data_IF_435368526258
#
_entry.id   IF_435368526258
#
_cell.length_a   1.000
_cell.length_b   1.000
_cell.length_c   1.000
_cell.angle_alpha   90.00
_cell.angle_beta   90.00
_cell.angle_gamma   90.00
#
_symmetry.space_group_name_H-M   'P 1'
#
loop_
_entity.id
_entity.type
_entity.pdbx_description
1 polymer ?
#
# COMPACT_ATOMS: atom_id res chain seq x y z
N UNK A 1 3.57 21.95 7.25
CA UNK A 1 3.53 22.24 8.68
C UNK A 1 2.53 23.17 9.00
N UNK A 2 2.03 23.32 9.26
CA UNK A 2 0.40 24.37 10.06
C UNK A 2 0.39 24.50 11.31
N UNK A 3 0.79 25.69 11.16
CA UNK A 3 0.11 26.58 13.07
C UNK A 3 -0.33 27.41 13.19
N UNK A 4 -1.55 27.55 13.54
CA UNK A 4 -2.23 28.35 14.09
C UNK A 4 -2.57 29.67 15.35
N UNK A 5 -2.02 30.99 15.00
CA UNK A 5 -2.17 31.91 16.57
C UNK A 5 -3.66 32.30 16.39
N UNK A 6 -4.42 33.16 17.13
CA UNK A 6 -5.86 33.05 17.09
C UNK A 6 -6.24 34.86 16.51
N UNK A 7 -4.82 35.43 16.18
CA UNK A 7 -5.07 36.53 15.48
C UNK A 7 -3.88 36.84 14.48
N UNK A 8 -3.71 35.55 14.19
CA UNK A 8 -2.87 35.57 12.05
C UNK A 8 -3.71 34.50 11.32
N UNK A 9 -3.62 34.86 9.61
CA UNK A 9 -4.86 34.45 9.00
C UNK A 9 -3.93 32.26 8.78
N UNK A 10 -4.81 31.63 8.61
CA UNK A 10 -3.93 30.42 8.54
C UNK A 10 -3.67 30.19 7.21
N UNK A 11 -2.20 29.60 7.31
CA UNK A 11 -1.53 29.55 5.93
C UNK A 11 -1.36 28.02 5.50
N UNK A 12 -1.67 27.55 4.20
CA UNK A 12 -1.83 26.52 3.16
C UNK A 12 -0.43 26.66 2.55
N UNK A 13 0.64 25.35 2.59
CA UNK A 13 1.70 25.37 1.55
C UNK A 13 1.32 24.70 0.84
N UNK A 14 1.58 24.29 -1.03
CA UNK A 14 1.48 22.65 -1.03
C UNK A 14 2.81 22.80 -1.77
N UNK A 15 3.28 21.60 -1.64
CA UNK A 15 4.24 20.59 -2.07
C UNK A 15 4.11 20.75 -3.49
N UNK A 16 5.36 21.40 -4.12
CA UNK A 16 5.04 21.36 -5.55
C UNK A 16 6.60 20.27 -6.25
N UNK A 17 7.22 19.46 -5.50
CA UNK A 17 8.13 18.39 -5.40
C UNK A 17 9.33 19.23 -5.53
N UNK A 18 9.53 20.24 -5.84
CA UNK A 18 10.72 21.21 -5.88
C UNK A 18 10.75 22.29 -4.42
N UNK A 19 9.92 22.43 -3.69
CA UNK A 19 10.14 23.03 -2.57
C UNK A 19 8.17 23.41 -2.27
N UNK A 20 8.15 24.44 -1.79
CA UNK A 20 6.44 24.90 -0.42
C UNK A 20 6.04 26.20 -1.30
N UNK A 21 5.13 26.18 -1.71
CA UNK A 21 4.58 27.61 -2.33
C UNK A 21 3.30 27.76 -1.74
N UNK A 22 2.91 29.11 -0.81
CA UNK A 22 2.46 29.57 0.02
C UNK A 22 0.56 29.31 -1.35
N UNK A 23 -0.51 29.11 -0.59
CA UNK A 23 -1.85 28.96 -1.78
C UNK A 23 -2.66 29.48 -0.85
N UNK A 24 -2.89 30.66 -0.79
CA UNK A 24 -3.63 31.77 -0.11
C UNK A 24 -5.28 31.65 -0.32
N UNK A 25 -5.59 31.31 -1.56
CA UNK A 25 -6.93 30.49 -1.55
C UNK A 25 -7.76 29.35 -1.06
N UNK A 26 -6.95 28.66 -0.24
CA UNK A 26 -7.15 27.70 0.78
C UNK A 26 -6.90 28.04 2.04
N UNK A 27 -7.89 28.16 2.71
CA UNK A 27 -8.14 28.01 4.37
C UNK A 27 -8.90 26.89 5.32
N UNK A 28 -7.47 26.64 5.76
CA UNK A 28 -8.24 25.59 7.16
C UNK A 28 -9.25 26.09 7.86
N UNK A 29 -10.50 24.85 8.17
CA UNK A 29 -11.49 25.05 8.87
C UNK A 29 -11.75 25.44 9.81
N UNK A 30 -10.37 24.75 11.07
CA UNK A 30 -10.44 24.88 12.14
C UNK A 30 -8.82 24.89 12.71
N UNK A 31 -8.90 25.44 14.10
CA UNK A 31 -7.51 25.28 15.16
C UNK A 31 -6.90 23.90 14.71
N UNK A 32 -5.84 23.26 14.21
CA UNK A 32 -5.00 22.46 14.57
C UNK A 32 -4.63 22.11 16.21
N UNK A 33 -4.03 23.03 16.97
CA UNK A 33 -3.40 23.28 18.02
C UNK A 33 -3.55 25.09 18.54
N UNK A 34 -3.83 24.79 19.93
CA UNK A 34 -3.95 26.44 20.34
C UNK A 34 -2.58 26.51 21.91
N UNK A 35 -1.83 27.32 22.11
CA UNK A 35 -1.30 27.65 22.91
C UNK A 35 -0.39 26.33 23.97
N UNK A 36 -0.21 25.51 23.10
CA UNK A 36 0.67 24.05 23.15
C UNK A 36 -0.67 22.63 23.93
N UNK A 37 -1.64 23.39 23.48
CA UNK A 37 -3.00 22.21 23.59
C UNK A 37 -3.18 21.44 22.30
N UNK A 38 -3.37 19.77 21.95
CA UNK A 38 -3.82 19.38 21.42
C UNK A 38 -5.01 19.97 20.96
N UNK A 39 -5.92 20.27 19.81
CA UNK A 39 -7.12 20.72 19.96
C UNK A 39 -8.10 18.86 19.35
N UNK A 40 -6.92 18.09 19.14
CA UNK A 40 -7.73 16.50 19.23
C UNK A 40 -7.79 16.72 17.40
N UNK A 41 -7.12 17.38 16.69
CA UNK A 41 -7.09 17.34 15.55
C UNK A 41 -6.76 16.65 14.84
N UNK A 42 -7.10 15.42 14.03
CA UNK A 42 -6.39 14.75 12.93
C UNK A 42 -6.70 15.01 11.98
N UNK A 43 -5.62 14.66 10.53
CA UNK A 43 -5.47 14.89 9.21
C UNK A 43 -5.38 13.87 8.52
N UNK A 44 -6.12 13.02 8.02
CA UNK A 44 -6.11 11.86 7.48
C UNK A 44 -6.90 11.60 5.90
N UNK A 45 -7.10 11.01 4.95
CA UNK A 45 -7.69 10.27 4.19
C UNK A 45 -8.84 9.57 4.93
N UNK A 46 -10.40 9.89 5.06
CA UNK A 46 -10.77 9.41 6.10
C UNK A 46 -11.85 8.51 4.79
N UNK A 47 -12.52 9.48 3.72
CA UNK A 47 -13.37 8.39 3.18
C UNK A 47 -12.64 7.76 1.91
N UNK A 48 -11.32 7.45 1.47
CA UNK A 48 -10.61 6.81 0.85
C UNK A 48 -10.36 7.26 -0.61
N UNK A 49 -10.61 8.72 -0.68
CA UNK A 49 -10.60 9.80 -2.32
C UNK A 49 -8.80 9.86 -2.48
N UNK A 50 -8.31 9.45 -1.83
CA UNK A 50 -6.92 10.30 -1.94
C UNK A 50 -6.61 11.79 -1.83
N UNK A 51 -7.34 12.19 -1.18
CA UNK A 51 -7.21 13.22 -0.68
C UNK A 51 -6.80 13.18 0.89
N UNK A 52 -6.39 14.75 1.96
CA UNK A 52 -6.52 14.69 3.01
C UNK A 52 -7.54 15.50 3.90
N UNK A 53 -8.68 14.77 4.62
CA UNK A 53 -9.26 15.11 5.39
C UNK A 53 -9.25 15.54 6.92
N UNK A 54 -10.26 16.20 7.19
CA UNK A 54 -9.60 17.02 8.80
C UNK A 54 -11.12 16.52 9.81
N UNK A 55 -10.33 15.68 11.18
CA UNK A 55 -11.73 15.47 11.57
C UNK A 55 -10.81 16.05 12.95
N UNK A 56 -11.92 16.32 13.84
CA UNK A 56 -11.71 16.72 15.51
C UNK A 56 -12.44 15.90 16.40
N UNK A 57 -12.32 15.40 17.41
CA UNK A 57 -12.94 14.94 18.69
C UNK A 57 -12.43 15.10 19.98
N UNK A 58 -12.85 16.07 20.34
CA UNK A 58 -12.38 16.76 21.69
C UNK A 58 -13.43 16.33 22.81
N UNK A 59 -13.03 15.93 24.22
CA UNK A 59 -13.79 15.49 25.22
C UNK A 59 -13.84 17.15 26.27
N UNK A 60 -14.78 17.66 26.20
CA UNK A 60 -14.74 18.59 27.43
C UNK A 60 -16.03 18.76 27.98
N UNK A 61 -16.11 19.30 29.57
CA UNK A 61 -17.04 19.03 30.34
C UNK A 61 -17.69 17.93 30.53
N UNK A 62 -17.57 17.03 30.38
CA UNK A 62 -18.30 15.72 30.61
C UNK A 62 -19.25 14.95 29.12
N UNK A 63 -18.63 15.80 28.17
CA UNK A 63 -19.52 15.33 26.70
C UNK A 63 -18.32 15.34 25.52
N UNK A 64 -18.34 14.84 24.43
CA UNK A 64 -17.66 15.32 23.49
C UNK A 64 -18.27 16.23 22.24
N UNK A 65 -17.83 17.57 23.18
CA UNK A 65 -18.20 19.03 22.57
C UNK A 65 -17.85 19.68 21.47
N UNK A 66 -16.53 18.84 20.93
CA UNK A 66 -15.95 19.58 19.53
C UNK A 66 -15.98 18.15 18.81
N UNK A 67 -16.54 18.08 17.89
CA UNK A 67 -16.59 16.76 17.05
C UNK A 67 -17.44 17.41 15.69
N UNK A 68 -16.53 17.08 14.80
CA UNK A 68 -16.42 17.63 12.97
C UNK A 68 -15.44 16.76 12.39
N UNK A 69 -15.85 16.70 10.83
CA UNK A 69 -15.23 15.77 10.02
C UNK A 69 -15.12 17.16 9.05
N UNK A 70 -14.54 17.41 8.30
CA UNK A 70 -13.97 17.95 6.84
C UNK A 70 -13.80 16.75 5.61
N UNK A 71 -14.36 16.89 4.47
CA UNK A 71 -13.62 16.20 3.81
C UNK A 71 -13.14 17.32 2.67
N UNK A 72 -11.77 16.84 1.92
CA UNK A 72 -10.98 17.61 0.90
C UNK A 72 -11.59 17.74 -0.11
N UNK A 73 -11.23 18.46 -0.77
CA UNK A 73 -11.78 18.72 -2.40
C UNK A 73 -11.05 19.33 -3.56
N UNK A 74 -9.31 19.09 -2.39
CA UNK A 74 -8.24 19.98 -3.94
C UNK A 74 -8.10 21.47 -3.91
N UNK A 75 -9.57 21.77 -3.47
CA UNK A 75 -9.21 23.66 -3.59
C UNK A 75 -9.39 24.30 -1.53
N UNK A 76 -9.60 23.10 -0.69
CA UNK A 76 -9.84 23.21 0.56
C UNK A 76 -10.58 22.17 1.39
N UNK A 77 -11.67 22.43 2.19
CA UNK A 77 -12.19 21.49 2.69
C UNK A 77 -13.85 21.86 3.01
N UNK A 78 -14.67 20.86 3.02
CA UNK A 78 -16.27 20.98 3.35
C UNK A 78 -16.60 20.08 4.63
N UNK A 79 -17.89 20.88 5.64
CA UNK A 79 -18.35 20.15 6.80
C UNK A 79 -18.78 18.99 6.23
N UNK A 80 -18.92 17.86 7.08
CA UNK A 80 -19.78 16.51 6.56
C UNK A 80 -20.00 16.68 7.80
N UNK A 81 -21.95 15.97 8.26
CA UNK A 81 -22.07 15.73 8.99
C UNK A 81 -22.34 14.30 9.61
N UNK A 82 -22.26 13.22 8.15
CA UNK A 82 -22.09 12.04 8.18
C UNK A 82 -21.33 11.54 8.75
N UNK A 83 -20.03 12.02 8.36
CA UNK A 83 -18.75 11.40 8.84
C UNK A 83 -18.71 11.59 10.31
N UNK A 84 -18.51 13.16 10.52
CA UNK A 84 -18.80 13.54 12.03
C UNK A 84 -19.44 12.65 13.10
N UNK A 85 -21.22 12.41 12.28
CA UNK A 85 -21.60 10.80 13.26
C UNK A 85 -21.56 10.08 13.14
N UNK A 86 -20.23 9.79 12.44
CA UNK A 86 -19.91 7.91 12.39
C UNK A 86 -19.36 7.50 13.34
N UNK A 87 -18.03 8.49 13.56
CA UNK A 87 -17.68 8.07 15.16
C UNK A 87 -17.41 8.48 16.64
N UNK A 88 -17.16 7.34 17.48
CA UNK A 88 -17.16 7.70 18.95
C UNK A 88 -16.11 7.71 19.53
N UNK A 89 -15.35 7.47 18.77
CA UNK A 89 -13.65 7.63 19.46
C UNK A 89 -13.39 9.12 19.59
N UNK A 90 -12.40 9.26 20.89
CA UNK A 90 -12.17 10.46 21.32
C UNK A 90 -10.67 10.80 21.50
N UNK A 91 -10.06 11.38 20.64
CA UNK A 91 -8.50 11.96 20.47
C UNK A 91 -7.91 12.93 21.26
N UNK A 92 -8.18 13.42 22.20
CA UNK A 92 -8.33 14.41 23.31
C UNK A 92 -9.20 14.54 24.42
N UNK A 93 -8.84 14.78 25.81
CA UNK A 93 -9.32 15.61 26.52
C UNK A 93 -9.44 16.75 27.18
N UNK A 94 -10.05 17.83 27.30
CA UNK A 94 -9.67 19.17 27.51
C UNK A 94 -9.37 19.12 29.35
N UNK A 95 -8.26 18.55 29.79
CA UNK A 95 -8.01 19.08 31.36
C UNK A 95 -6.75 19.98 31.08
N UNK A 96 -6.01 20.20 32.06
CA UNK A 96 -4.97 21.20 32.33
C UNK A 96 -4.12 20.00 33.17
N UNK A 97 -3.21 19.57 32.14
CA UNK A 97 -2.70 19.48 30.73
C UNK A 97 -3.79 18.71 29.67
N UNK A 98 -3.88 18.83 28.70
CA UNK A 98 -4.89 18.35 27.32
C UNK A 98 -4.58 16.97 27.47
N UNK A 99 -5.18 16.07 27.58
CA UNK A 99 -4.78 14.50 27.23
C UNK A 99 -5.21 13.83 26.14
N UNK A 100 -4.16 13.04 25.59
CA UNK A 100 -4.00 11.97 24.66
C UNK A 100 -4.89 11.02 24.83
N UNK A 101 -6.52 11.01 24.14
CA UNK A 101 -6.81 9.44 24.88
C UNK A 101 -6.72 8.29 23.84
N UNK A 102 -5.43 8.42 23.14
CA UNK A 102 -4.80 7.31 22.76
C UNK A 102 -5.34 6.61 21.66
N UNK A 103 -6.54 7.39 20.60
CA UNK A 103 -6.53 7.29 19.45
C UNK A 103 -5.31 7.37 18.44
N UNK A 104 -5.01 6.06 17.50
CA UNK A 104 -4.53 5.78 16.34
C UNK A 104 -4.71 5.75 15.36
N UNK A 105 -4.72 6.19 14.18
CA UNK A 105 -4.96 5.83 13.21
C UNK A 105 -3.76 5.19 11.81
N UNK A 106 -4.71 4.08 11.43
CA UNK A 106 -4.02 3.35 10.46
C UNK A 106 -4.77 2.19 9.80
N UNK A 107 -4.43 1.61 8.48
CA UNK A 107 -5.55 0.79 8.18
C UNK A 107 -4.91 -0.54 8.78
N UNK A 108 -5.98 -0.97 9.85
CA UNK A 108 -6.23 -2.12 10.58
C UNK A 108 -6.22 -3.44 9.44
N UNK A 109 -7.35 -3.42 8.74
CA UNK A 109 -8.01 -4.80 7.96
C UNK A 109 -6.93 -4.57 6.41
N UNK A 110 -6.49 -3.79 6.26
CA UNK A 110 -5.43 -4.27 4.53
C UNK A 110 -7.03 -3.49 3.86
N UNK A 111 -7.79 -3.22 4.05
CA UNK A 111 -8.40 -2.34 2.83
C UNK A 111 -7.89 -1.60 1.76
N UNK A 112 -7.31 -0.86 3.06
CA UNK A 112 -6.49 0.44 2.30
C UNK A 112 -7.49 1.65 2.27
N UNK A 113 -8.41 1.46 3.22
CA UNK A 113 -8.89 2.93 4.19
C UNK A 113 -8.34 2.89 5.55
N UNK A 114 -8.52 4.15 6.26
CA UNK A 114 -8.17 4.39 7.55
C UNK A 114 -8.64 4.43 8.34
N UNK A 115 -8.52 3.23 9.03
CA UNK A 115 -9.01 2.79 10.61
C UNK A 115 -8.92 4.01 11.72
N UNK A 116 -9.74 3.25 13.33
CA UNK A 116 -8.72 4.08 14.06
C UNK A 116 -9.11 3.01 15.05
N UNK A 117 -7.94 2.74 15.97
CA UNK A 117 -7.27 2.03 17.15
C UNK A 117 -7.20 3.10 18.33
N UNK A 118 -7.99 2.93 19.50
CA UNK A 118 -8.25 3.67 20.13
C UNK A 118 -7.87 2.27 21.72
N UNK A 119 -6.36 2.85 22.80
CA UNK A 119 -6.53 2.42 23.60
C UNK A 119 -5.80 3.31 25.12
N UNK A 120 -6.65 3.33 26.04
CA UNK A 120 -6.28 4.56 26.73
C UNK A 120 -7.22 4.30 28.68
N UNK A 121 -6.14 4.14 29.03
CA UNK A 121 -6.59 3.85 30.55
C UNK A 121 -6.58 4.91 31.79
N UNK A 122 -8.20 5.70 31.79
CA UNK A 122 -8.04 6.44 33.47
C UNK A 122 -7.44 6.02 34.51
N UNK A 123 -7.14 6.64 35.47
CA UNK A 123 -6.28 6.56 36.52
C UNK A 123 -6.63 6.32 37.66
N UNK A 124 -7.73 5.71 37.92
CA UNK A 124 -8.85 5.52 39.32
C UNK A 124 -8.15 4.63 40.06
N UNK A 125 -6.91 3.75 40.01
CA UNK A 125 -6.57 3.14 40.62
C UNK A 125 -6.92 1.45 40.71
N UNK A 126 -8.13 1.42 39.69
CA UNK A 126 -8.10 0.06 39.33
C UNK A 126 -7.66 0.05 38.45
N UNK A 127 -7.30 -1.11 38.19
CA UNK A 127 -7.03 -2.33 37.05
C UNK A 127 -7.94 -2.25 35.57
N UNK A 128 -8.66 -1.10 36.01
CA UNK A 128 -9.38 -1.18 34.42
C UNK A 128 -9.40 -0.53 33.49
N UNK A 129 -9.49 -0.87 32.14
CA UNK A 129 -9.58 0.01 31.14
C UNK A 129 -10.70 0.45 30.29
N UNK A 130 -10.74 1.71 30.15
CA UNK A 130 -11.87 2.91 30.09
C UNK A 130 -11.89 2.58 28.95
N UNK A 131 -11.46 3.34 27.83
CA UNK A 131 -11.73 2.95 26.18
C UNK A 131 -10.63 2.19 25.58
N UNK A 132 -11.56 1.30 25.21
CA UNK A 132 -11.17 0.38 24.20
C UNK A 132 -11.95 0.56 22.58
N UNK A 133 -11.75 1.09 21.74
CA UNK A 133 -12.37 0.54 20.66
C UNK A 133 -11.61 0.77 19.05
N UNK A 134 -12.29 -0.15 18.55
CA UNK A 134 -11.90 -0.48 16.81
C UNK A 134 -12.31 0.35 15.90
N UNK A 135 -12.33 1.04 15.17
CA UNK A 135 -13.19 1.86 14.61
C UNK A 135 -12.97 1.68 12.95
N UNK A 136 -13.37 0.42 12.61
CA UNK A 136 -13.60 0.14 11.18
C UNK A 136 -14.16 1.27 9.87
N UNK A 137 -13.20 1.53 9.15
CA UNK A 137 -13.58 2.14 8.13
C UNK A 137 -14.42 1.47 6.85
N UNK A 138 -15.51 1.95 5.96
CA UNK A 138 -16.21 1.41 5.21
C UNK A 138 -15.96 2.17 4.05
N UNK A 139 -15.23 3.29 3.97
CA UNK A 139 -15.51 4.16 2.65
C UNK A 139 -16.57 5.36 2.95
N UNK A 140 -17.37 4.95 3.92
CA UNK A 140 -18.63 5.69 4.30
C UNK A 140 -18.89 6.66 5.06
N UNK A 141 -18.42 5.22 6.29
CA UNK A 141 -18.49 5.41 8.40
C UNK A 141 -17.58 4.84 8.56
N UNK A 142 -17.48 4.94 9.78
CA UNK A 142 -16.94 4.51 10.68
C UNK A 142 -18.09 3.66 11.59
N UNK A 143 -17.45 1.99 12.09
CA UNK A 143 -18.19 1.41 13.04
C UNK A 143 -17.53 0.68 13.56
N UNK A 144 -17.32 0.76 15.19
CA UNK A 144 -17.10 0.41 16.44
C UNK A 144 -16.94 -1.80 15.97
N UNK A 145 -15.45 -2.16 16.08
CA UNK A 145 -15.62 -3.96 16.17
C UNK A 145 -14.93 -4.23 17.38
N UNK A 146 -15.56 -5.07 18.09
CA UNK A 146 -15.43 -5.25 19.34
C UNK A 146 -14.07 -6.36 19.28
N UNK A 147 -13.86 -7.42 18.08
CA UNK A 147 -13.00 -7.94 18.19
C UNK A 147 -11.72 -7.82 17.94
N UNK A 148 -11.58 -6.85 17.10
CA UNK A 148 -10.51 -5.87 16.56
C UNK A 148 -9.80 -5.32 18.31
N UNK A 149 -10.03 -5.33 19.00
CA UNK A 149 -9.85 -5.02 20.49
C UNK A 149 -10.05 -5.81 21.62
N UNK A 150 -10.66 -7.01 21.13
CA UNK A 150 -11.28 -7.79 22.61
C UNK A 150 -9.68 -9.11 22.65
N UNK A 151 -9.10 -9.55 21.72
CA UNK A 151 -8.03 -10.11 21.87
C UNK A 151 -6.62 -9.76 21.98
N UNK A 152 -6.84 -8.40 22.08
CA UNK A 152 -5.49 -7.95 22.76
C UNK A 152 -5.18 -8.23 24.55
N UNK A 153 -4.45 -8.96 24.52
CA UNK A 153 -4.20 -9.38 25.86
C UNK A 153 -3.83 -8.00 26.60
N UNK A 154 -4.79 -7.62 27.20
CA UNK A 154 -4.95 -6.13 28.26
C UNK A 154 -4.19 -5.18 28.37
N UNK A 155 -3.31 -5.22 27.33
CA UNK A 155 -1.63 -4.18 27.42
C UNK A 155 -1.59 -3.00 26.59
N UNK A 156 -2.11 -2.50 25.07
CA UNK A 156 -2.46 -1.81 24.44
C UNK A 156 -2.79 -0.66 24.83
N UNK A 157 -1.90 0.42 25.27
CA UNK A 157 -2.65 1.37 25.88
C UNK A 157 -1.32 2.59 25.76
N UNK A 158 -2.22 3.41 24.46
CA UNK A 158 -1.12 4.46 23.59
C UNK A 158 -0.98 5.83 24.49
N UNK A 159 -1.44 6.00 25.33
CA UNK A 159 -1.44 7.06 26.55
C UNK A 159 -2.17 6.37 27.54
N UNK A 160 -1.83 6.91 29.21
CA UNK A 160 -2.43 7.02 30.06
C UNK A 160 -1.47 7.76 31.00
N UNK A 161 -2.39 7.97 32.61
CA UNK A 161 -1.89 8.66 33.48
C UNK A 161 -0.68 8.45 34.28
N UNK A 162 0.47 9.28 34.85
CA UNK A 162 1.25 8.80 36.32
C UNK A 162 0.62 9.32 37.57
N UNK A 163 1.01 8.42 38.89
CA UNK A 163 0.23 8.76 39.77
C UNK A 163 -0.37 10.07 40.00
N UNK A 164 0.47 11.48 39.42
CA UNK A 164 0.18 12.56 39.81
C UNK A 164 -1.01 13.08 39.28
N UNK A 165 -1.52 12.45 37.80
CA UNK A 165 -2.41 12.69 37.02
C UNK A 165 -2.07 13.09 35.67
N UNK A 166 -0.11 12.93 35.55
CA UNK A 166 0.49 13.62 34.48
C UNK A 166 0.15 12.76 33.20
N UNK A 167 0.34 12.66 32.02
CA UNK A 167 -0.26 12.14 30.97
C UNK A 167 1.18 11.66 30.05
N UNK A 168 1.15 10.00 29.89
CA UNK A 168 2.39 9.34 29.58
C UNK A 168 2.07 8.60 28.48
N UNK A 169 3.12 8.81 27.23
CA UNK A 169 3.21 8.09 26.06
C UNK A 169 3.43 6.65 26.50
N UNK A 170 2.98 5.26 26.37
CA UNK A 170 3.48 4.25 26.37
C UNK A 170 4.23 3.69 25.41
N UNK A 171 4.45 4.62 24.63
CA UNK A 171 5.03 3.95 23.41
C UNK A 171 4.79 2.80 22.29
N UNK A 172 3.70 3.15 22.35
CA UNK A 172 2.81 2.18 21.30
C UNK A 172 2.86 3.08 19.96
N UNK A 173 2.92 2.37 19.04
CA UNK A 173 2.91 2.71 17.21
C UNK A 173 2.07 2.12 16.73
N UNK A 174 1.80 2.27 15.55
CA UNK A 174 1.35 1.50 14.42
C UNK A 174 1.97 1.68 13.37
N UNK A 175 2.78 0.12 12.66
CA UNK A 175 3.23 0.51 11.44
C UNK A 175 3.63 -0.77 11.16
N UNK A 176 3.32 -1.21 9.68
CA UNK A 176 3.59 -2.71 9.47
C UNK A 176 5.44 -2.91 9.39
N UNK A 177 5.80 -3.99 10.38
CA UNK A 177 6.78 -3.80 10.84
C UNK A 177 7.15 -5.29 10.07
N UNK A 178 6.55 -6.26 9.59
CA UNK A 178 6.45 -7.03 8.95
C UNK A 178 6.96 -7.04 7.11
N UNK A 179 6.33 -5.85 6.51
CA UNK A 179 6.06 -5.74 5.50
C UNK A 179 4.94 -6.66 5.00
N UNK A 180 3.87 -6.86 5.55
CA UNK A 180 2.62 -7.32 5.12
C UNK A 180 1.61 -6.36 4.32
N UNK A 181 2.01 -5.40 4.70
CA UNK A 181 0.73 -4.20 4.18
C UNK A 181 -0.46 -4.55 5.10
N UNK A 182 -0.08 -4.74 6.57
CA UNK A 182 -1.13 -4.31 7.38
C UNK A 182 -0.63 -3.59 8.53
N UNK A 183 -1.12 -3.12 9.13
CA UNK A 183 -0.88 -2.16 10.70
C UNK A 183 -0.50 -3.19 11.45
N UNK A 184 1.24 -3.65 12.01
CA UNK A 184 1.51 -4.18 13.44
C UNK A 184 1.29 -2.81 14.25
N UNK A 185 1.23 -3.36 15.78
CA UNK A 185 1.60 -2.67 16.83
C UNK A 185 2.44 -2.54 17.17
N UNK A 186 3.46 -1.80 17.70
CA UNK A 186 5.07 -1.72 18.22
C UNK A 186 4.69 -1.50 19.75
N UNK A 187 5.44 -1.52 20.77
CA UNK A 187 5.91 -1.09 22.41
C UNK A 187 7.34 -0.54 22.52
N UNK A 188 8.10 0.73 22.08
CA UNK A 188 8.88 0.64 23.05
C UNK A 188 9.02 1.63 24.07
N UNK A 189 9.06 1.16 25.43
CA UNK A 189 8.56 1.74 26.94
C UNK A 189 9.45 0.90 28.16
N UNK A 190 10.02 1.61 29.03
CA UNK A 190 10.42 1.21 30.28
C UNK A 190 11.41 0.06 30.26
N UNK A 191 12.15 0.13 29.09
CA UNK A 191 13.44 -0.80 28.53
C UNK A 191 12.37 -1.97 28.07
N UNK A 192 11.16 -2.07 27.72
CA UNK A 192 10.95 -2.78 26.96
C UNK A 192 10.22 -3.01 25.74
N UNK A 193 11.00 -3.91 24.99
CA UNK A 193 10.54 -4.12 23.17
C UNK A 193 9.55 -4.65 22.92
N UNK A 194 8.19 -4.50 22.48
CA UNK A 194 7.26 -5.91 22.27
C UNK A 194 6.56 -5.47 20.47
N UNK A 195 6.55 -6.12 19.82
CA UNK A 195 6.14 -6.14 18.33
C UNK A 195 4.94 -7.05 18.05
N UNK A 196 3.62 -6.89 18.13
CA UNK A 196 2.61 -7.28 18.22
C UNK A 196 2.42 -7.30 16.62
N UNK A 197 2.48 -8.58 16.11
CA UNK A 197 1.88 -9.51 14.17
C UNK A 197 0.55 -9.13 14.47
N UNK A 198 -0.22 -8.20 13.38
CA UNK A 198 -1.45 -8.13 12.61
C UNK A 198 -1.53 -9.31 11.48
N UNK A 199 -2.09 -10.41 11.86
CA UNK A 199 -2.23 -12.16 11.31
C UNK A 199 -3.53 -12.04 10.54
N UNK A 200 -4.31 -11.05 10.34
CA UNK A 200 -5.36 -10.86 9.13
C UNK A 200 -5.19 -11.19 7.94
N UNK A 201 -6.24 -11.91 7.01
CA UNK A 201 -5.53 -12.11 5.71
C UNK A 201 -5.92 -10.60 5.09
N UNK A 202 -5.37 -10.46 4.21
CA UNK A 202 -5.42 -8.97 3.32
C UNK A 202 -7.20 -8.77 2.98
N UNK A 203 -7.40 -7.82 3.16
CA UNK A 203 -9.06 -7.30 2.50
C UNK A 203 -8.90 -7.81 0.86
N UNK A 204 -10.04 -7.49 0.31
CA UNK A 204 -10.26 -7.57 -1.15
C UNK A 204 -10.26 -7.49 -1.95
N UNK A 205 -9.05 -8.94 -1.46
CA UNK A 205 -8.52 -9.91 -2.79
C UNK A 205 -9.44 -11.22 -3.27
N UNK A 206 -9.53 -11.71 -4.06
CA UNK A 206 -10.29 -12.91 -4.76
C UNK A 206 -9.37 -14.07 -4.57
N UNK A 207 -9.92 -14.78 -3.23
CA UNK A 207 -9.43 -16.25 -3.38
C UNK A 207 -9.58 -17.43 -4.07
N UNK A 208 -10.82 -17.19 -4.86
CA UNK A 208 -11.79 -18.23 -5.60
C UNK A 208 -12.69 -17.61 -6.13
N UNK A 209 -13.33 -18.66 -7.52
CA UNK A 209 -14.28 -18.43 -8.23
C UNK A 209 -15.02 -19.76 -8.83
N UNK A 210 -16.33 -20.18 -8.54
CA UNK A 210 -16.87 -21.61 -8.86
C UNK A 210 -17.70 -20.96 -9.81
N UNK A 211 -17.79 -22.02 -10.73
CA UNK A 211 -18.42 -21.45 -12.02
C UNK A 211 -20.25 -22.16 -11.06
N UNK A 212 -20.10 -23.38 -10.66
CA UNK A 212 -21.39 -24.30 -9.89
C UNK A 212 -21.94 -25.30 -11.09
N UNK A 213 -20.54 -25.60 -11.72
CA UNK A 213 -21.08 -26.54 -12.69
C UNK A 213 -19.95 -27.26 -12.94
N UNK A 214 -18.87 -27.68 -11.39
CA UNK A 214 -17.90 -28.48 -11.50
C UNK A 214 -16.71 -27.64 -11.57
N UNK A 215 -15.99 -26.49 -12.18
CA UNK A 215 -15.06 -25.95 -12.49
C UNK A 215 -14.78 -24.85 -11.44
N UNK A 216 -13.79 -25.01 -10.92
CA UNK A 216 -13.32 -24.35 -9.30
C UNK A 216 -11.94 -23.65 -9.81
N UNK A 217 -11.58 -22.26 -9.44
CA UNK A 217 -10.33 -21.87 -8.84
C UNK A 217 -10.04 -21.12 -8.30
N UNK A 218 -8.83 -21.76 -6.93
CA UNK A 218 -8.81 -20.68 -5.72
C UNK A 218 -7.03 -20.41 -6.11
N UNK A 219 -6.88 -19.25 -6.04
CA UNK A 219 -5.62 -18.94 -6.04
C UNK A 219 -5.19 -18.54 -4.29
N UNK A 220 -3.79 -18.25 -4.25
CA UNK A 220 -2.93 -17.94 -3.50
C UNK A 220 -1.98 -17.32 -3.77
N UNK A 221 -1.57 -16.28 -2.91
CA UNK A 221 -1.13 -14.93 -2.66
C UNK A 221 0.33 -14.76 -2.02
N UNK A 222 0.90 -14.24 -2.52
CA UNK A 222 2.27 -14.06 -1.70
C UNK A 222 2.76 -12.92 -1.68
N UNK A 223 4.04 -11.84 -1.22
CA UNK A 223 4.07 -10.35 -1.06
C UNK A 223 4.84 -10.21 -1.59
N UNK A 224 4.81 -9.04 -2.45
CA UNK A 224 6.26 -8.55 -3.00
C UNK A 224 7.82 -8.97 -2.75
N UNK A 225 7.52 -8.19 -1.03
CA UNK A 225 8.82 -7.89 -0.54
C UNK A 225 10.02 -8.85 -0.06
N UNK A 226 8.80 -10.32 -0.12
CA UNK A 226 9.71 -11.84 -0.17
C UNK A 226 10.14 -12.17 -1.22
N UNK A 227 10.31 -11.27 -2.63
CA UNK A 227 11.20 -11.29 -4.08
C UNK A 227 12.23 -10.47 -3.67
N UNK A 228 13.06 -11.07 -4.68
CA UNK A 228 14.41 -10.19 -5.30
C UNK A 228 13.74 -9.01 -6.01
N UNK A 229 13.63 -7.98 -5.32
CA UNK A 229 13.67 -6.40 -5.88
C UNK A 229 14.43 -5.87 -5.88
N UNK A 230 15.91 -6.13 -5.76
CA UNK A 230 17.18 -5.37 -5.81
C UNK A 230 17.41 -5.25 -7.22
N UNK A 231 17.53 -3.95 -7.69
CA UNK A 231 18.39 -3.47 -8.79
C UNK A 231 19.51 -4.18 -9.24
N UNK A 232 20.28 -3.61 -9.96
CA UNK A 232 21.77 -3.48 -10.11
C UNK A 232 22.75 -2.99 -8.79
N UNK A 233 21.93 -2.73 -7.71
CA UNK A 233 22.46 -2.01 -6.67
C UNK A 233 22.21 -3.26 -5.35
N UNK A 234 22.87 -4.22 -4.80
CA UNK A 234 22.68 -4.88 -3.82
C UNK A 234 22.14 -4.39 -2.46
N UNK A 235 20.77 -5.10 -2.01
CA UNK A 235 20.77 -4.53 -0.86
C UNK A 235 19.50 -2.94 -0.67
N UNK A 236 19.43 -2.91 -1.70
CA UNK A 236 18.28 -1.64 -2.22
C UNK A 236 17.12 -2.22 -2.67
N UNK A 237 15.76 -2.86 -2.10
CA UNK A 237 14.62 -2.77 -2.70
C UNK A 237 14.17 -1.59 -3.92
N UNK A 238 13.69 -2.06 -4.63
CA UNK A 238 12.99 -1.16 -6.14
C UNK A 238 11.75 -0.75 -6.24
N UNK A 239 11.02 -1.53 -5.32
CA UNK A 239 10.01 -1.67 -5.07
C UNK A 239 9.36 -0.75 -3.16
N UNK A 240 8.99 -0.28 -3.48
CA UNK A 240 8.74 0.91 -1.71
C UNK A 240 7.41 0.59 -0.72
N UNK A 241 6.75 -0.56 -1.36
CA UNK A 241 5.59 -0.83 -0.65
C UNK A 241 5.21 -2.65 -1.02
N UNK A 242 4.72 -3.34 0.17
CA UNK A 242 4.46 -5.19 -0.14
C UNK A 242 3.14 -4.61 -1.44
N UNK A 243 2.85 -5.86 -2.33
CA UNK A 243 2.29 -5.93 -3.36
C UNK A 243 1.94 -7.79 -3.03
N UNK A 244 0.38 -7.75 -3.20
CA UNK A 244 -0.02 -9.32 -3.05
C UNK A 244 0.26 -9.66 -4.64
N UNK A 245 1.37 -10.65 -4.77
CA UNK A 245 1.36 -11.11 -6.16
C UNK A 245 0.03 -12.94 -6.21
N UNK A 246 0.04 -12.84 -7.09
CA UNK A 246 -0.20 -14.58 -7.29
C UNK A 246 0.96 -15.21 -7.22
N UNK A 247 0.61 -16.37 -5.91
CA UNK A 247 2.03 -17.37 -5.89
C UNK A 247 2.07 -18.63 -6.60
N UNK A 248 0.80 -19.00 -7.01
CA UNK A 248 0.04 -20.09 -7.30
C UNK A 248 -1.89 -20.25 -7.64
N UNK A 249 -2.14 -20.62 -8.53
CA UNK A 249 -3.22 -20.74 -8.25
C UNK A 249 -3.42 -22.36 -8.90
N UNK A 250 -5.02 -22.87 -8.38
CA UNK A 250 -5.64 -24.41 -8.78
C UNK A 250 -6.58 -24.70 -9.52
N UNK A 251 -7.01 -25.32 -10.12
CA UNK A 251 -7.71 -25.07 -11.41
C UNK A 251 -8.21 -26.51 -11.03
N UNK A 252 -9.76 -26.58 -10.84
CA UNK A 252 -10.17 -28.05 -10.48
C UNK A 252 -11.54 -28.01 -12.14
N UNK A 253 -11.60 -29.28 -12.60
CA UNK A 253 -12.72 -29.09 -14.26
C UNK A 253 -13.82 -30.05 -13.55
N UNK A 254 -13.82 -30.62 -11.99
CA UNK A 254 -14.86 -31.22 -12.15
C UNK A 254 -14.59 -32.73 -11.85
N UNK A 255 -14.20 -33.14 -13.09
CA UNK A 255 -13.48 -34.65 -13.23
C UNK A 255 -12.33 -35.01 -12.64
N UNK A 256 -11.43 -34.72 -12.81
CA UNK A 256 -9.54 -35.00 -12.77
C UNK A 256 -9.06 -34.27 -11.62
N UNK A 257 -7.35 -35.00 -11.56
CA UNK A 257 -6.70 -33.87 -10.49
C UNK A 257 -6.94 -32.93 -10.40
N UNK A 258 -6.52 -32.12 -9.75
CA UNK A 258 -6.28 -30.10 -9.65
C UNK A 258 -5.34 -29.93 -10.74
N UNK A 259 -5.08 -29.21 -11.48
CA UNK A 259 -4.28 -28.64 -11.83
C UNK A 259 -3.80 -27.24 -11.60
N UNK A 260 -2.14 -27.10 -11.06
CA UNK A 260 -2.00 -26.23 -9.85
C UNK A 260 -0.79 -25.66 -11.59
N UNK A 261 -0.95 -24.06 -11.24
CA UNK A 261 0.32 -23.09 -12.00
C UNK A 261 0.97 -22.43 -10.88
N UNK A 262 2.37 -22.56 -11.07
CA UNK A 262 3.10 -21.54 -9.89
C UNK A 262 3.70 -20.23 -10.42
N UNK A 263 3.74 -19.04 -9.87
CA UNK A 263 4.46 -17.93 -10.17
C UNK A 263 5.70 -17.67 -9.41
N UNK A 264 6.62 -17.07 -9.86
CA UNK A 264 7.73 -16.36 -8.92
C UNK A 264 8.25 -14.87 -9.68
N UNK A 265 8.23 -14.05 -8.82
CA UNK A 265 8.61 -12.74 -9.64
C UNK A 265 10.14 -11.94 -9.28
N UNK A 266 10.97 -11.45 -9.86
CA UNK A 266 11.98 -10.92 -9.55
C UNK A 266 12.12 -9.39 -10.26
N UNK A 267 12.58 -8.26 -9.48
CA UNK A 267 13.32 -6.91 -9.73
C UNK A 267 11.97 -5.96 -10.15
N UNK A 268 11.13 -6.04 -8.84
CA UNK A 268 10.18 -5.02 -8.85
C UNK A 268 10.05 -3.75 -8.88
N UNK A 269 9.68 -2.84 -9.84
CA UNK A 269 10.33 -1.42 -9.90
C UNK A 269 9.08 -0.34 -9.26
N UNK A 270 9.37 0.83 -8.38
CA UNK A 270 8.27 1.80 -8.53
C UNK A 270 8.92 3.17 -8.44
N UNK A 271 8.38 4.02 -9.84
CA UNK A 271 8.83 5.02 -10.73
C UNK A 271 8.36 5.87 -9.84
N UNK A 272 9.07 6.65 -8.64
CA UNK A 272 8.64 7.69 -7.75
C UNK A 272 8.39 8.96 -8.06
N UNK A 273 8.95 9.29 -9.57
CA UNK A 273 8.87 10.67 -10.21
C UNK A 273 7.99 10.74 -10.81
N UNK A 274 7.67 9.43 -11.13
CA UNK A 274 5.95 9.12 -12.36
C UNK A 274 4.92 9.01 -11.04
N UNK A 275 5.30 8.28 -9.93
CA UNK A 275 4.29 7.80 -9.00
C UNK A 275 3.71 6.34 -9.74
N UNK A 276 4.66 5.46 -10.08
CA UNK A 276 3.76 4.44 -10.76
C UNK A 276 4.24 3.30 -11.01
N UNK A 277 3.96 2.49 -10.92
CA UNK A 277 4.48 0.80 -10.73
C UNK A 277 5.14 0.25 -12.01
N UNK A 278 5.78 0.01 -12.53
CA UNK A 278 6.00 -0.28 -13.68
C UNK A 278 6.13 -1.69 -14.04
N UNK A 279 6.10 -2.34 -12.74
CA UNK A 279 5.71 -4.38 -12.81
C UNK A 279 7.16 -4.86 -12.61
N UNK A 280 7.27 -5.74 -12.68
CA UNK A 280 8.42 -7.11 -12.42
C UNK A 280 9.47 -7.43 -13.44
N UNK A 281 10.60 -6.83 -13.53
CA UNK A 281 11.59 -7.39 -14.65
C UNK A 281 11.29 -9.20 -15.18
N UNK A 282 11.09 -9.74 -14.23
CA UNK A 282 11.12 -11.16 -14.86
C UNK A 282 9.87 -11.76 -14.07
N UNK A 283 9.28 -12.70 -14.71
CA UNK A 283 8.26 -13.58 -14.07
C UNK A 283 8.81 -15.06 -14.84
N UNK A 284 8.68 -16.09 -14.02
CA UNK A 284 8.71 -17.54 -14.07
C UNK A 284 7.36 -17.58 -13.73
N UNK A 285 6.64 -18.71 -14.80
CA UNK A 285 5.39 -19.63 -14.62
C UNK A 285 6.32 -20.83 -14.63
N UNK A 286 5.15 -21.99 -13.58
CA UNK A 286 5.37 -23.19 -14.11
C UNK A 286 4.09 -23.93 -14.05
N UNK A 287 3.78 -24.34 -14.94
CA UNK A 287 2.16 -25.17 -15.23
C UNK A 287 1.78 -26.46 -14.44
N UNK A 288 1.12 -27.10 -14.60
CA UNK A 288 0.95 -28.48 -14.00
C UNK A 288 1.98 -29.63 -14.33
N UNK A 289 2.00 -29.58 -15.70
CA UNK A 289 2.57 -30.61 -16.02
C UNK A 289 4.66 -30.68 -16.26
N UNK A 290 4.59 -29.55 -15.64
CA UNK A 290 6.03 -28.97 -14.86
C UNK A 290 6.73 -28.13 -16.16
N UNK A 291 5.97 -27.82 -16.57
CA UNK A 291 6.75 -26.79 -18.23
C UNK A 291 6.72 -25.54 -17.88
N UNK A 292 7.91 -24.86 -17.33
CA UNK A 292 8.23 -23.84 -17.59
C UNK A 292 8.42 -22.56 -18.22
N UNK A 293 7.83 -21.67 -18.20
CA UNK A 293 7.58 -20.03 -19.04
C UNK A 293 8.41 -19.31 -18.24
N UNK A 294 9.49 -18.47 -18.23
CA UNK A 294 10.15 -17.47 -17.96
C UNK A 294 9.45 -16.29 -19.00
N UNK A 295 9.63 -14.89 -18.75
CA UNK A 295 9.64 -14.22 -19.22
C UNK A 295 10.33 -12.34 -18.38
N UNK A 296 10.77 -11.75 -19.24
CA UNK A 296 11.75 -10.58 -19.32
C UNK A 296 10.95 -9.52 -19.79
N UNK A 297 10.54 -8.50 -19.15
CA UNK A 297 9.80 -6.99 -19.02
C UNK A 297 10.44 -6.11 -18.92
N UNK A 298 10.59 -4.79 -19.80
CA UNK A 298 11.08 -4.05 -19.78
C UNK A 298 9.97 -3.11 -18.21
N UNK A 299 11.11 -2.28 -18.21
CA UNK A 299 10.47 -1.26 -16.90
C UNK A 299 10.36 0.50 -17.30
N UNK A 300 10.61 0.58 -18.44
CA UNK A 300 10.75 1.67 -19.08
C UNK A 300 11.60 2.24 -17.54
N UNK A 301 12.73 2.24 -17.36
CA UNK A 301 13.70 2.89 -16.87
C UNK A 301 14.61 1.86 -15.56
N UNK A 302 15.94 2.28 -15.35
CA UNK A 302 15.98 2.04 -14.34
C UNK A 302 16.84 0.21 -14.10
N UNK A 303 16.24 -0.67 -15.26
CA UNK A 303 17.07 -1.88 -15.38
C UNK A 303 17.20 -1.71 -16.82
N UNK A 304 18.66 -2.00 -17.21
CA UNK A 304 19.13 -1.88 -18.65
C UNK A 304 19.99 -3.42 -18.84
N UNK A 305 19.00 -4.50 -19.32
CA UNK A 305 19.95 -5.95 -19.61
C UNK A 305 20.13 -5.63 -21.16
N UNK A 306 20.46 -5.03 -21.79
CA UNK A 306 21.44 -4.96 -23.22
C UNK A 306 21.56 -6.54 -23.35
N UNK A 307 22.65 -6.79 -22.79
CA UNK A 307 22.86 -8.48 -23.05
C UNK A 307 21.82 -9.63 -23.16
N UNK A 308 21.03 -9.52 -22.93
CA UNK A 308 19.98 -9.93 -22.55
C UNK A 308 18.86 -9.96 -23.70
N UNK A 309 18.61 -8.47 -24.40
CA UNK A 309 17.97 -8.66 -25.54
C UNK A 309 17.23 -7.29 -25.36
N UNK A 310 17.23 -6.68 -24.28
CA UNK A 310 16.48 -5.65 -23.67
C UNK A 310 17.26 -4.16 -24.42
N UNK A 311 16.47 -3.59 -25.53
CA UNK A 311 16.81 -2.81 -26.81
C UNK A 311 15.98 -1.67 -25.81
N UNK A 312 17.25 -0.81 -25.82
CA UNK A 312 17.50 1.15 -25.40
C UNK A 312 16.16 1.37 -24.43
N UNK A 313 15.90 1.12 -23.25
CA UNK A 313 14.77 0.98 -22.18
C UNK A 313 15.20 2.40 -21.36
N UNK A 314 16.76 2.62 -21.40
CA UNK A 314 17.12 3.92 -19.90
C UNK A 314 16.69 4.88 -21.17
N UNK A 315 15.55 5.48 -19.74
CA UNK A 315 14.68 6.97 -20.29
C UNK A 315 13.57 7.15 -20.98
N UNK A 316 13.10 5.49 -21.63
CA UNK A 316 11.72 4.98 -22.33
C UNK A 316 10.89 5.50 -21.00
N UNK A 317 9.46 5.92 -22.07
CA UNK A 317 8.35 5.93 -20.88
C UNK A 317 7.20 5.16 -20.99
N UNK A 318 6.85 4.54 -22.17
CA UNK A 318 5.87 4.17 -22.91
C UNK A 318 6.44 1.87 -22.86
N UNK A 319 7.76 1.63 -22.59
CA UNK A 319 7.77 0.06 -23.14
C UNK A 319 7.70 -0.61 -22.31
N UNK A 320 7.72 -0.42 -20.79
CA UNK A 320 6.90 -0.85 -19.24
C UNK A 320 6.22 -1.89 -19.91
N UNK A 321 6.00 -3.07 -19.06
CA UNK A 321 5.13 -4.53 -19.25
C UNK A 321 5.10 -4.81 -20.48
N UNK A 322 6.13 -5.06 -20.98
CA UNK A 322 6.13 -5.24 -22.29
C UNK A 322 7.08 -6.60 -22.79
N UNK A 323 7.23 -7.89 -23.00
CA UNK A 323 8.23 -8.94 -22.79
C UNK A 323 9.11 -8.81 -23.92
N UNK A 324 10.22 -8.19 -23.90
CA UNK A 324 11.43 -8.71 -24.73
C UNK A 324 12.28 -9.80 -24.67
N UNK A 325 11.91 -10.78 -23.93
CA UNK A 325 12.38 -11.89 -23.59
C UNK A 325 11.42 -12.38 -23.05
N UNK A 326 11.39 -13.98 -23.72
CA UNK A 326 10.70 -15.37 -23.48
C UNK A 326 11.10 -16.66 -23.65
N UNK A 327 11.11 -17.57 -22.86
CA UNK A 327 12.13 -18.60 -22.64
C UNK A 327 11.15 -19.84 -22.60
N UNK A 328 10.62 -20.69 -22.94
CA UNK A 328 9.87 -22.18 -22.60
C UNK A 328 11.06 -23.07 -22.43
N UNK A 329 10.80 -23.86 -21.61
CA UNK A 329 11.40 -24.81 -21.10
C UNK A 329 10.00 -26.40 -20.78
N UNK A 330 10.91 -27.38 -20.85
CA UNK A 330 10.33 -28.23 -21.24
C UNK A 330 9.95 -29.09 -19.29
N UNK A 331 9.45 -29.73 -19.26
CA UNK A 331 9.14 -30.33 -17.59
C UNK A 331 10.80 -31.34 -16.73
N UNK A 332 11.46 -31.57 -17.94
CA UNK A 332 12.65 -31.41 -17.86
C UNK A 332 13.99 -30.51 -17.84
N UNK A 333 13.08 -29.30 -17.90
CA UNK A 333 14.50 -28.08 -17.76
C UNK A 333 15.11 -28.30 -19.32
N UNK A 334 14.61 -28.55 -19.89
CA UNK A 334 15.45 -28.43 -21.43
C UNK A 334 14.95 -27.03 -21.89
N UNK A 335 15.62 -25.99 -22.40
CA UNK A 335 15.24 -25.05 -23.41
C UNK A 335 14.36 -25.54 -24.71
N UNK A 336 13.00 -25.16 -24.94
CA UNK A 336 12.38 -25.68 -26.35
C UNK A 336 12.38 -24.20 -27.08
N UNK A 337 12.16 -22.88 -26.69
CA UNK A 337 11.79 -21.75 -27.19
C UNK A 337 12.79 -20.53 -26.83
N UNK A 338 13.01 -19.95 -26.94
CA UNK A 338 13.59 -18.34 -27.00
C UNK A 338 13.02 -17.42 -27.71
N UNK A 339 12.69 -16.79 -27.39
CA UNK A 339 11.81 -15.55 -28.28
C UNK A 339 12.37 -14.16 -27.89
N UNK A 340 12.88 -13.00 -28.56
CA UNK A 340 13.38 -12.07 -28.31
C UNK A 340 13.03 -10.58 -29.09
N UNK A 341 12.46 -10.07 -28.44
CA UNK A 341 11.17 -9.04 -28.94
C UNK A 341 12.62 -7.65 -29.23
N UNK A 342 12.94 -6.71 -30.30
CA UNK A 342 13.15 -5.40 -30.05
C UNK A 342 12.22 -4.60 -30.18
N UNK A 343 11.97 -3.85 -28.84
CA UNK A 343 10.29 -3.06 -28.32
C UNK A 343 10.91 -1.73 -28.43
N UNK A 344 10.83 -0.71 -29.71
CA UNK A 344 10.70 0.47 -29.89
C UNK A 344 9.44 1.42 -29.55
N UNK A 345 9.98 2.45 -28.86
CA UNK A 345 8.77 3.51 -29.15
C UNK A 345 8.95 5.07 -29.68
N UNK A 346 7.76 5.66 -30.29
CA UNK A 346 7.75 6.89 -30.98
C UNK A 346 7.01 7.55 -30.23
N UNK A 347 7.78 9.21 -29.69
CA UNK A 347 7.03 9.73 -29.70
C UNK A 347 5.95 10.61 -30.03
N UNK A 348 4.79 10.87 -29.97
CA UNK A 348 3.26 11.01 -30.71
C UNK A 348 3.31 12.73 -30.66
N UNK A 349 3.50 13.27 -29.91
CA UNK A 349 3.88 14.65 -29.57
C UNK A 349 5.05 15.19 -28.57
N UNK A 350 5.79 16.00 -29.33
CA UNK A 350 6.66 16.60 -28.61
C UNK A 350 5.63 17.09 -27.25
N UNK A 351 7.27 17.65 -25.88
CA UNK A 351 6.56 17.89 -24.95
C UNK A 351 4.97 17.36 -23.80
N UNK A 352 4.81 16.56 -24.48
CA UNK A 352 3.47 15.67 -23.86
C UNK A 352 3.96 14.31 -23.91
N UNK A 353 3.99 13.93 -22.51
CA UNK A 353 4.40 11.79 -22.85
C UNK A 353 3.98 10.75 -23.14
N UNK A 354 3.08 11.18 -24.19
CA UNK A 354 2.29 10.48 -25.16
C UNK A 354 3.33 9.46 -26.22
N UNK A 355 3.24 8.59 -26.04
CA UNK A 355 4.00 7.78 -26.81
C UNK A 355 3.62 6.02 -27.20
N UNK A 356 3.91 5.98 -28.44
CA UNK A 356 3.11 4.76 -29.45
C UNK A 356 4.65 3.35 -29.26
N UNK A 357 4.46 2.68 -28.16
CA UNK A 357 5.36 1.08 -27.88
C UNK A 357 5.07 0.46 -29.26
N UNK A 358 5.65 -0.39 -29.78
CA UNK A 358 5.52 -1.14 -30.76
C UNK A 358 6.86 -2.21 -30.87
N UNK A 359 6.64 -3.78 -31.13
CA UNK A 359 7.74 -4.65 -31.53
C UNK A 359 8.11 -4.43 -33.18
N UNK A 360 9.18 -4.21 -33.09
CA UNK A 360 9.46 -3.74 -35.07
C UNK A 360 10.63 -5.25 -35.42
N UNK A 361 10.97 -6.29 -33.93
CA UNK A 361 11.89 -6.91 -34.51
C UNK A 361 11.49 -8.19 -33.55
N UNK A 362 11.14 -9.24 -34.24
CA UNK A 362 11.45 -10.60 -33.39
C UNK A 362 11.92 -11.49 -33.87
N UNK A 363 13.04 -11.95 -32.76
CA UNK A 363 13.99 -13.65 -33.16
C UNK A 363 13.50 -14.43 -32.23
N UNK A 364 12.49 -15.69 -33.16
CA UNK A 364 12.26 -17.00 -32.48
C UNK A 364 13.57 -17.78 -33.06
N UNK A 365 13.74 -18.36 -31.91
CA UNK A 365 14.99 -19.38 -31.63
C UNK A 365 14.37 -20.64 -31.16
N UNK A 366 14.29 -21.78 -31.88
CA UNK A 366 13.90 -23.35 -31.54
C UNK A 366 14.40 -24.17 -31.63
N UNK A 367 14.49 -25.01 -30.28
CA UNK A 367 15.89 -25.74 -29.57
C UNK A 367 15.26 -27.01 -29.92
N UNK A 368 16.08 -28.08 -30.29
CA UNK A 368 16.21 -29.60 -30.32
C UNK A 368 16.73 -30.03 -29.03
N UNK A 369 16.75 -31.25 -28.42
CA UNK A 369 16.65 -31.75 -26.94
C UNK A 369 18.70 -31.54 -26.84
N UNK A 370 19.00 -31.53 -28.06
CA UNK A 370 20.40 -31.79 -28.04
C UNK A 370 21.48 -30.01 -28.07
N UNK A 371 20.78 -29.20 -28.00
CA UNK A 371 21.21 -27.82 -27.99
C UNK A 371 21.28 -27.29 -29.27
N UNK A 372 21.13 -27.60 -30.37
CA UNK A 372 21.02 -27.25 -31.89
C UNK A 372 19.70 -26.32 -31.50
N UNK A 373 19.70 -25.25 -32.41
CA UNK A 373 18.52 -24.78 -32.82
C UNK A 373 17.76 -24.27 -34.00
N UNK A 374 16.94 -23.96 -34.78
CA UNK A 374 16.22 -23.31 -36.15
C UNK A 374 16.04 -21.85 -35.43
N UNK A 375 16.51 -20.76 -36.46
CA UNK A 375 16.55 -19.37 -35.81
C UNK A 375 15.04 -18.84 -36.98
N UNK A 376 14.64 -18.11 -36.91
CA UNK A 376 13.77 -17.03 -37.75
C UNK A 376 13.72 -16.14 -36.81
N UNK A 377 13.48 -14.90 -38.04
CA UNK A 377 13.57 -13.59 -37.74
C UNK A 377 12.80 -12.92 -38.02
N UNK A 378 11.74 -11.78 -37.59
CA UNK A 378 10.75 -11.14 -38.38
C UNK A 378 10.96 -9.91 -38.15
N UNK A 379 10.65 -8.85 -38.73
CA UNK A 379 10.85 -7.17 -38.72
C UNK A 379 9.56 -7.10 -39.58
N UNK A 380 8.98 -5.97 -38.50
CA UNK A 380 7.65 -5.23 -38.61
C UNK A 380 7.96 -3.74 -38.70
N UNK A 381 6.98 -3.15 -39.63
CA UNK A 381 6.80 -1.59 -40.43
C UNK A 381 5.54 -1.67 -39.88
N UNK A 382 5.83 -0.14 -39.27
CA UNK A 382 4.44 0.30 -38.53
C UNK A 382 4.16 2.04 -39.62
N UNK A 383 2.86 1.96 -40.29
CA UNK A 383 3.04 2.79 -41.05
C UNK A 383 2.06 4.35 -40.78
#
# INVERSE_FOLDING_TARGET
MIQRRLDQPSYVYINTGAGWRLEPAIHVPIELAEANEDRGVRVADINGDGLSDIIRSRYRDGETKDKEAFLGTGKGWISSASWRDSFEFRITKSDLPDEDLGARFGDLNGDGLMDVLQGHRDEDNSNQVHHRKAMLNSGSAFSNDADWYSSFESQIFFFTKDQNGNGLDYGYRLMDANGDGLADVLRSYDGTNRCFLNASPPADIITGVENGMGGKVYVFYERSNLFDNSGSQPGRSHLSFPLYCVKYFTAYDGYGPPATTTYAYEGGFFDHVRREFNGFHKVTSVGPWGQKTIQWFHQSGRRADATGGEYLDAGSIAKKGIPYKTEIFCSNGILRRRTLNKVEEVNLQPGISWAFRFISQTIDLDFLPNGAYRATAKSFVYD
#
